data_IF_658408936590
#
_entry.id   IF_658408936590
#
_cell.length_a   1.000
_cell.length_b   1.000
_cell.length_c   1.000
_cell.angle_alpha   90.00
_cell.angle_beta   90.00
_cell.angle_gamma   90.00
#
_symmetry.space_group_name_H-M   'P 1'
#
loop_
_entity.id
_entity.type
_entity.pdbx_description
1 polymer ?
#
# COMPACT_ATOMS: atom_id res chain seq x y z
N UNK A 1 -5.26 -2.68 19.09
CA UNK A 1 -5.87 -2.42 17.70
C UNK A 1 -5.64 -0.68 17.12
N UNK A 2 -4.71 -0.22 16.87
CA UNK A 2 -4.68 1.05 15.99
C UNK A 2 -5.27 1.19 15.27
N UNK A 3 -5.65 2.76 15.11
CA UNK A 3 -6.35 3.56 14.46
C UNK A 3 -5.89 3.90 12.84
N UNK A 4 -5.97 3.73 11.73
CA UNK A 4 -5.74 4.56 10.39
C UNK A 4 -6.81 5.58 10.61
N UNK A 5 -6.13 6.81 10.23
CA UNK A 5 -6.93 7.76 9.25
C UNK A 5 -6.86 7.85 8.45
N UNK A 6 -7.94 7.57 7.05
CA UNK A 6 -8.41 7.15 5.41
C UNK A 6 -8.84 8.20 4.91
N UNK A 7 -8.41 8.44 3.42
CA UNK A 7 -9.83 9.12 2.41
C UNK A 7 -10.84 8.49 2.58
N UNK A 8 -11.89 8.83 2.74
CA UNK A 8 -13.43 7.97 2.27
C UNK A 8 -13.27 8.02 0.98
N UNK A 9 -14.12 6.84 0.38
CA UNK A 9 -14.29 6.76 -0.79
C UNK A 9 -15.51 7.79 -1.64
N UNK A 10 -14.94 8.33 -2.95
CA UNK A 10 -16.08 9.67 -3.21
C UNK A 10 -17.69 8.98 -3.34
N UNK A 11 -18.45 8.71 -2.60
CA UNK A 11 -19.70 8.07 -2.76
C UNK A 11 -20.15 9.03 -3.51
N UNK A 12 -21.53 8.80 -4.19
CA UNK A 12 -22.43 9.75 -4.87
C UNK A 12 -23.00 11.06 -3.97
N UNK A 13 -23.22 10.74 -3.22
CA UNK A 13 -24.12 11.08 -2.42
C UNK A 13 -23.53 11.96 -1.00
N UNK A 14 -22.48 12.00 -0.49
CA UNK A 14 -21.93 12.43 0.40
C UNK A 14 -20.28 12.83 0.33
N UNK A 15 -20.16 13.98 0.24
CA UNK A 15 -18.66 14.79 -0.24
C UNK A 15 -18.00 14.29 1.69
N UNK A 16 -17.81 13.28 1.72
CA UNK A 16 -16.82 13.16 3.18
C UNK A 16 -15.55 14.11 3.19
N UNK A 17 -15.20 15.64 3.53
CA UNK A 17 -14.09 16.19 3.46
C UNK A 17 -13.46 16.18 4.89
N UNK A 18 -13.72 15.09 5.77
CA UNK A 18 -13.54 14.30 6.69
C UNK A 18 -12.55 12.85 6.90
N UNK A 19 -11.72 12.38 7.03
CA UNK A 19 -11.21 11.52 7.42
C UNK A 19 -11.74 10.29 8.06
N UNK A 20 -11.68 9.35 7.71
CA UNK A 20 -12.55 8.19 7.80
C UNK A 20 -11.64 7.01 9.36
N UNK A 21 -11.66 6.97 10.13
CA UNK A 21 -11.18 6.26 11.25
C UNK A 21 -11.37 4.83 11.10
N UNK A 22 -10.10 3.71 10.44
CA UNK A 22 -10.61 2.22 10.39
C UNK A 22 -9.56 1.83 11.06
N UNK A 23 -10.35 0.90 11.93
CA UNK A 23 -9.46 0.16 13.37
C UNK A 23 -8.54 -1.13 12.22
N UNK A 24 -7.17 -1.36 12.51
CA UNK A 24 -6.23 -2.29 11.84
C UNK A 24 -5.52 -2.94 13.04
N UNK A 25 -4.91 -4.06 12.55
CA UNK A 25 -4.07 -4.88 13.27
C UNK A 25 -3.47 -4.05 13.45
N UNK A 26 -2.06 -4.39 14.36
CA UNK A 26 -1.22 -3.83 14.80
C UNK A 26 0.20 -3.95 13.64
N UNK A 27 0.14 -4.74 12.93
CA UNK A 27 1.60 -5.04 12.01
C UNK A 27 0.82 -4.32 10.92
N UNK A 28 -0.50 -4.22 10.64
CA UNK A 28 -0.57 -3.43 9.38
C UNK A 28 -0.38 -1.90 9.28
N UNK A 29 -1.00 -1.41 10.79
CA UNK A 29 -0.33 0.06 11.22
C UNK A 29 1.61 0.17 11.09
N UNK A 30 2.25 -0.50 11.82
CA UNK A 30 3.43 -0.50 11.14
C UNK A 30 3.96 -0.78 9.97
N UNK A 31 3.40 -1.48 9.03
CA UNK A 31 3.77 -1.54 7.43
C UNK A 31 2.68 0.11 7.19
N UNK A 32 2.07 0.62 7.51
CA UNK A 32 1.25 1.84 6.72
C UNK A 32 2.42 2.81 6.98
N UNK A 33 3.31 3.16 8.66
CA UNK A 33 4.00 3.61 9.07
C UNK A 33 5.42 3.70 8.13
N UNK A 34 5.95 2.62 8.51
CA UNK A 34 6.79 2.59 7.38
C UNK A 34 7.29 2.55 5.88
N UNK A 35 6.04 2.76 5.19
CA UNK A 35 5.89 3.10 4.20
C UNK A 35 5.77 4.60 3.83
N UNK A 36 4.98 5.19 5.04
CA UNK A 36 5.00 6.69 4.79
C UNK A 36 6.28 7.51 5.40
N UNK A 37 6.64 6.67 6.50
CA UNK A 37 8.62 7.14 6.73
C UNK A 37 9.18 7.06 5.86
N UNK A 38 9.32 6.14 4.47
CA UNK A 38 10.31 6.35 3.81
C UNK A 38 9.66 7.27 2.77
N UNK A 39 8.45 7.50 2.07
CA UNK A 39 8.19 8.00 0.87
C UNK A 39 7.68 9.52 1.50
N UNK A 40 7.77 10.22 2.79
CA UNK A 40 7.64 11.76 2.97
C UNK A 40 8.77 12.21 3.10
N UNK A 41 10.00 11.75 3.32
CA UNK A 41 11.38 12.94 2.29
C UNK A 41 11.33 13.17 0.92
N UNK A 42 10.81 11.98 0.42
CA UNK A 42 10.87 11.65 -1.48
C UNK A 42 9.78 12.39 -2.23
N UNK A 43 10.25 13.76 -2.56
CA UNK A 43 9.14 14.52 -3.56
C UNK A 43 8.66 13.78 -4.60
N UNK A 44 9.20 12.64 -5.02
CA UNK A 44 8.99 12.38 -6.30
C UNK A 44 7.59 11.03 -5.90
N UNK A 45 7.67 10.77 -4.63
CA UNK A 45 6.69 9.87 -4.01
C UNK A 45 5.38 10.65 -3.29
N UNK A 46 4.20 9.90 -3.37
CA UNK A 46 3.25 10.32 -2.59
C UNK A 46 2.49 8.68 -2.38
N UNK A 47 2.03 8.83 -0.94
CA UNK A 47 1.30 7.35 -0.02
C UNK A 47 -0.37 8.47 -0.02
N UNK A 48 -0.94 7.76 -0.52
CA UNK A 48 -2.48 7.77 0.31
C UNK A 48 -3.02 6.63 1.05
N UNK A 49 -3.00 6.78 2.25
CA UNK A 49 -4.14 5.59 2.59
C UNK A 49 -5.98 6.21 2.40
N UNK A 50 -6.48 4.79 1.89
CA UNK A 50 -7.72 5.29 1.04
C UNK A 50 -8.60 3.83 1.94
N UNK A 51 -10.02 4.39 1.96
CA UNK A 51 -10.81 3.73 2.39
C UNK A 51 -11.17 2.27 1.21
N UNK A 52 -11.19 1.27 1.66
CA UNK A 52 -11.21 0.08 0.77
C UNK A 52 -12.59 -0.24 0.20
N UNK A 53 -12.41 -1.24 -1.28
CA UNK A 53 -13.62 -1.13 -1.19
C UNK A 53 -14.45 -1.95 -0.89
N UNK A 54 -14.40 -2.64 0.04
CA UNK A 54 -15.06 -4.05 0.65
C UNK A 54 -15.62 -3.36 1.84
N UNK A 55 -16.92 -3.82 1.58
CA UNK A 55 -17.84 -3.15 2.91
C UNK A 55 -18.13 -4.19 4.22
N UNK A 56 -17.87 -3.54 5.40
CA UNK A 56 -17.73 -4.25 6.25
C UNK A 56 -16.81 -5.23 6.69
N UNK A 57 -15.50 -5.25 5.82
CA UNK A 57 -14.74 -6.10 5.75
C UNK A 57 -13.84 -5.47 6.91
N UNK A 58 -13.33 -6.01 7.97
CA UNK A 58 -12.13 -5.86 8.90
C UNK A 58 -11.01 -4.96 7.92
N UNK A 59 -9.80 -4.39 8.64
CA UNK A 59 -8.76 -3.80 7.98
C UNK A 59 -8.96 -3.23 6.42
N UNK A 60 -10.41 -3.05 6.46
CA UNK A 60 -10.45 -2.22 5.37
C UNK A 60 -9.93 -0.90 4.69
N UNK A 61 -8.44 -0.48 4.22
CA UNK A 61 -7.29 -0.15 4.25
C UNK A 61 -7.13 -0.36 2.93
N UNK A 62 -6.91 0.51 1.84
CA UNK A 62 -5.97 0.64 0.61
C UNK A 62 -4.78 1.75 0.78
N UNK A 63 -3.86 1.17 0.51
CA UNK A 63 -2.46 1.50 0.06
C UNK A 63 -2.56 2.04 -1.12
N UNK A 64 -2.31 3.60 -2.33
CA UNK A 64 -2.12 3.76 -3.13
C UNK A 64 -1.25 4.78 -2.65
N UNK A 65 0.30 4.31 -3.85
CA UNK A 65 1.86 4.88 -3.94
C UNK A 65 1.46 5.65 -5.54
N UNK A 66 2.10 6.77 -5.44
CA UNK A 66 1.92 7.24 -6.89
C UNK A 66 3.13 8.06 -7.20
N UNK A 67 4.24 7.75 -7.79
CA UNK A 67 5.68 8.02 -8.31
C UNK A 67 5.30 9.44 -9.56
N UNK A 68 5.76 10.38 -9.32
CA UNK A 68 6.15 11.26 -10.58
C UNK A 68 7.84 11.74 -10.54
N UNK A 69 7.90 12.02 -11.48
CA UNK A 69 8.92 12.27 -12.05
C UNK A 69 9.13 13.06 -13.24
N UNK A 70 9.72 14.02 -13.81
CA UNK A 70 9.27 14.86 -14.89
C UNK A 70 7.81 14.85 -16.12
N UNK A 71 8.29 13.88 -17.09
CA UNK A 71 7.30 12.71 -17.92
C UNK A 71 6.73 11.19 -17.61
N UNK A 72 7.72 10.75 -16.27
CA UNK A 72 7.07 9.42 -16.04
C UNK A 72 6.36 9.39 -14.89
N UNK A 73 5.15 8.95 -14.62
CA UNK A 73 4.35 8.20 -13.81
C UNK A 73 4.21 7.05 -13.92
N UNK A 74 4.21 6.43 -12.45
CA UNK A 74 3.52 5.31 -12.00
C UNK A 74 3.27 4.94 -10.80
N UNK A 75 1.91 4.38 -10.67
CA UNK A 75 1.14 3.83 -9.78
C UNK A 75 0.95 2.73 -9.57
N UNK A 76 1.03 2.13 -7.76
CA UNK A 76 0.67 1.20 -7.34
C UNK A 76 -0.74 1.07 -5.89
N UNK A 77 -1.42 0.46 -6.30
CA UNK A 77 -2.69 0.53 -5.49
C UNK A 77 -3.00 -1.26 -4.83
N UNK A 78 -2.97 -0.90 -3.94
CA UNK A 78 -3.00 -2.38 -3.12
C UNK A 78 -3.88 -2.73 -1.96
N UNK A 79 -4.37 -3.59 -1.38
CA UNK A 79 -5.38 -4.09 -0.28
C UNK A 79 -3.74 -3.91 1.10
N UNK A 80 -3.86 -2.74 2.20
CA UNK A 80 -3.20 -2.93 2.94
C UNK A 80 -3.00 -4.18 3.88
N UNK A 81 -4.14 -5.20 3.87
CA UNK A 81 -3.92 -6.09 4.61
C UNK A 81 -3.63 -7.28 3.62
N UNK A 82 -2.91 -7.42 2.31
CA UNK A 82 -2.26 -8.19 1.51
C UNK A 82 -0.61 -8.11 1.58
N UNK A 83 -0.47 -7.45 2.62
CA UNK A 83 1.30 -7.17 2.78
C UNK A 83 1.55 -8.10 3.73
N UNK A 84 2.12 -8.85 3.29
CA UNK A 84 2.87 -9.81 4.66
C UNK A 84 4.18 -9.38 4.89
N UNK A 85 5.20 -8.07 4.69
CA UNK A 85 6.25 -7.55 5.12
C UNK A 85 6.82 -6.60 4.28
N UNK A 86 6.97 -5.36 4.99
CA UNK A 86 7.55 -4.12 4.40
C UNK A 86 9.36 -3.82 4.91
N UNK A 87 10.25 -3.96 3.82
CA UNK A 87 11.32 -3.61 3.93
C UNK A 87 11.92 -2.10 3.60
N UNK A 88 12.28 -1.69 4.34
CA UNK A 88 12.98 -0.58 4.64
C UNK A 88 15.09 -0.69 4.14
N UNK A 89 14.98 -0.47 2.87
CA UNK A 89 16.71 -0.22 2.62
C UNK A 89 17.40 0.53 2.37
N UNK A 90 16.65 1.53 3.25
CA UNK A 90 17.31 3.05 2.97
C UNK A 90 17.09 3.92 1.95
N UNK A 91 17.73 3.10 0.67
CA UNK A 91 17.76 3.79 -1.02
C UNK A 91 16.38 3.43 -1.53
N UNK A 92 15.58 2.14 -1.00
CA UNK A 92 14.74 1.24 -1.75
C UNK A 92 13.56 1.19 -0.43
N UNK A 93 12.47 0.69 -1.00
CA UNK A 93 11.39 0.24 -0.54
C UNK A 93 10.69 -1.15 -0.91
N UNK A 94 10.78 -2.48 0.02
CA UNK A 94 10.08 -3.29 -0.90
C UNK A 94 8.68 -3.72 0.02
N UNK A 95 7.95 -3.96 -0.80
CA UNK A 95 6.57 -4.48 -0.46
C UNK A 95 6.26 -5.69 -0.40
N UNK A 96 6.80 -7.05 0.36
CA UNK A 96 6.30 -8.15 -0.27
C UNK A 96 4.70 -8.67 0.57
N UNK A 97 3.94 -9.23 -1.14
CA UNK A 97 2.60 -9.61 -0.53
C UNK A 97 2.20 -11.15 -0.42
N UNK A 98 1.43 -11.29 0.57
CA UNK A 98 0.86 -12.62 0.39
C UNK A 98 0.98 -13.79 -0.47
N UNK A 99 1.83 -14.75 -0.15
CA UNK A 99 1.86 -15.22 -1.34
C UNK A 99 0.26 -16.18 -1.87
N UNK A 100 -0.18 -15.52 -2.78
CA UNK A 100 -1.89 -16.29 -3.13
C UNK A 100 -2.08 -17.24 -4.70
N UNK A 101 -2.16 -18.23 -4.72
CA UNK A 101 -2.29 -18.88 -5.77
C UNK A 101 -1.10 -19.03 -6.44
N UNK A 102 -0.44 -20.16 -5.99
CA UNK A 102 0.84 -19.60 -6.39
C UNK A 102 1.88 -18.88 -6.35
N UNK A 103 1.44 -17.90 -6.59
CA UNK A 103 1.99 -16.39 -7.36
C UNK A 103 2.35 -15.70 -6.10
N UNK A 104 3.51 -15.34 -5.63
CA UNK A 104 4.63 -14.45 -4.73
C UNK A 104 4.65 -13.03 -5.76
N UNK A 105 4.00 -12.11 -4.97
CA UNK A 105 4.36 -11.11 -5.86
C UNK A 105 5.47 -10.04 -4.88
N UNK A 106 6.21 -9.16 -5.26
CA UNK A 106 7.18 -7.86 -5.07
C UNK A 106 6.25 -6.77 -5.35
N UNK A 107 6.85 -5.52 -5.16
CA UNK A 107 6.89 -4.38 -5.24
C UNK A 107 8.05 -3.45 -4.51
N UNK A 108 8.59 -3.08 -5.81
CA UNK A 108 10.25 -2.34 -5.33
C UNK A 108 9.96 -1.00 -5.69
N UNK A 109 10.21 -0.13 -4.59
CA UNK A 109 10.04 1.19 -5.11
C UNK A 109 11.47 1.76 -4.57
N UNK A 110 12.38 2.88 -5.77
CA UNK A 110 13.14 3.72 -5.80
C UNK A 110 12.83 4.88 -6.55
N UNK A 111 14.26 5.89 -6.23
CA UNK A 111 14.30 7.26 -6.81
C UNK A 111 14.10 7.27 -7.65
N UNK A 112 13.58 6.52 -9.10
CA UNK A 112 13.47 6.07 -10.18
C UNK A 112 12.38 5.46 -10.77
N UNK A 113 11.40 4.95 -9.58
CA UNK A 113 10.33 4.63 -10.00
C UNK A 113 9.91 3.01 -9.65
N UNK A 114 9.06 2.42 -9.98
CA UNK A 114 8.35 1.23 -9.31
C UNK A 114 8.62 0.02 -10.32
N UNK A 115 9.19 -0.71 -9.83
CA UNK A 115 9.38 -2.59 -10.02
C UNK A 115 8.33 -3.55 -9.31
N UNK A 116 7.69 -4.07 -10.09
CA UNK A 116 6.81 -5.34 -9.57
C UNK A 116 7.30 -6.78 -10.34
N UNK A 117 7.18 -6.98 -9.02
CA UNK A 117 8.09 -8.63 -9.57
C UNK A 117 6.96 -9.56 -9.64
N UNK A 118 6.62 -10.87 -10.37
CA UNK A 118 5.56 -11.68 -10.03
C UNK A 118 6.39 -12.96 -10.11
N UNK A 119 6.63 -14.19 -9.53
CA UNK A 119 7.10 -15.22 -9.09
C UNK A 119 6.33 -16.92 -8.91
N UNK A 120 6.00 -17.03 -10.26
CA UNK A 120 4.82 -18.34 -10.15
C UNK A 120 5.81 -19.49 -9.35
N UNK A 121 4.88 -20.12 -8.36
CA UNK A 121 5.81 -21.10 -7.90
C UNK A 121 5.31 -22.74 -8.60
N UNK A 122 5.93 -23.15 -9.20
CA UNK A 122 5.83 -24.55 -8.95
C UNK A 122 5.94 -25.65 -8.11
N UNK A 123 4.68 -26.05 -7.28
CA UNK A 123 5.28 -27.18 -6.46
C UNK A 123 4.98 -28.27 -7.08
N UNK A 124 5.80 -29.13 -6.80
CA UNK A 124 5.72 -30.44 -7.71
C UNK A 124 5.59 -31.19 -6.47
N UNK A 125 4.49 -32.17 -6.27
CA UNK A 125 4.14 -33.23 -5.49
C UNK A 125 4.39 -34.35 -6.18
#
# INVERSE_FOLDING_TARGET
MPILEVVPRPTPAERYNAAVAVMVEEALAVHAATIEDWVTPRQAWELTLREGTEFDRPNNVEGMLLFVIGEQTSSLTFRLDQLDRVEDEGQELILIFEERDGIAKAARLTANGLDVELFHILTFT
#
